data_IF_437772421676
#
_entry.id   IF_437772421676
#
_cell.length_a   1.000
_cell.length_b   1.000
_cell.length_c   1.000
_cell.angle_alpha   90.00
_cell.angle_beta   90.00
_cell.angle_gamma   90.00
#
_symmetry.space_group_name_H-M   'P 1'
#
loop_
_entity.id
_entity.type
_entity.pdbx_description
1 polymer ?
#
# COMPACT_ATOMS: atom_id res chain seq x y z
N UNK A 1 17.54 9.65 -6.05
CA UNK A 1 16.35 8.81 -6.99
C UNK A 1 15.35 9.39 -5.32
N UNK A 2 13.60 9.69 -5.99
CA UNK A 2 12.89 9.65 -5.14
C UNK A 2 12.38 8.62 -4.09
N UNK A 3 11.64 8.80 -3.61
CA UNK A 3 11.01 7.76 -2.45
C UNK A 3 10.08 6.81 -3.47
N UNK A 4 9.28 7.08 -4.16
CA UNK A 4 8.41 6.97 -4.65
C UNK A 4 9.74 5.71 -6.33
N UNK A 5 10.49 6.12 -6.77
CA UNK A 5 11.34 5.48 -7.70
C UNK A 5 11.79 4.26 -6.34
N UNK A 6 12.58 4.72 -5.77
CA UNK A 6 12.96 3.97 -4.54
C UNK A 6 12.01 2.46 -4.43
N UNK A 7 10.71 2.89 -3.75
CA UNK A 7 9.73 1.95 -3.55
C UNK A 7 9.19 0.71 -4.28
N UNK A 8 9.15 1.46 -5.91
CA UNK A 8 8.91 0.91 -6.99
C UNK A 8 9.95 0.19 -7.52
N UNK A 9 11.41 0.26 -7.47
CA UNK A 9 12.04 -0.78 -7.75
C UNK A 9 12.47 -1.73 -7.13
N UNK A 10 12.49 -1.39 -5.51
CA UNK A 10 12.78 -2.32 -4.47
C UNK A 10 12.12 -2.98 -4.04
N UNK A 11 10.22 -2.84 -3.78
CA UNK A 11 9.90 -4.01 -3.13
C UNK A 11 9.15 -4.58 -4.47
N UNK A 12 9.92 -5.36 -4.64
CA UNK A 12 9.93 -6.52 -5.46
C UNK A 12 8.84 -7.54 -5.68
N UNK A 13 8.15 -7.75 -4.36
CA UNK A 13 7.23 -8.32 -4.48
C UNK A 13 5.76 -7.57 -5.06
N UNK A 14 5.45 -6.37 -4.15
CA UNK A 14 4.48 -5.37 -4.88
C UNK A 14 4.58 -5.24 -6.38
N UNK A 15 6.03 -5.12 -7.29
CA UNK A 15 5.96 -4.93 -8.59
C UNK A 15 5.75 -6.06 -9.42
N UNK A 16 6.22 -7.35 -9.10
CA UNK A 16 6.16 -8.92 -9.37
C UNK A 16 4.32 -8.98 -9.85
N UNK A 17 3.48 -8.53 -8.58
CA UNK A 17 2.30 -8.49 -8.35
C UNK A 17 1.21 -7.42 -9.08
N UNK A 18 2.58 -6.54 -9.58
CA UNK A 18 1.26 -5.61 -10.31
C UNK A 18 0.86 -4.51 -9.96
N UNK A 19 1.27 -4.32 -8.25
CA UNK A 19 0.96 -3.35 -7.26
C UNK A 19 1.86 -1.87 -8.06
N UNK A 20 1.06 -0.71 -8.67
CA UNK A 20 1.83 0.89 -9.10
C UNK A 20 1.71 1.67 -7.80
N UNK A 21 2.91 2.01 -7.32
CA UNK A 21 2.78 3.37 -6.50
C UNK A 21 2.38 4.27 -7.48
N UNK A 22 1.42 4.91 -7.50
CA UNK A 22 1.45 6.19 -8.38
C UNK A 22 1.51 7.71 -7.67
N UNK A 23 1.78 7.71 -6.45
CA UNK A 23 0.99 9.17 -5.81
C UNK A 23 1.58 8.88 -4.46
N UNK A 24 2.44 9.79 -4.13
CA UNK A 24 3.37 10.14 -2.84
C UNK A 24 2.68 11.32 -2.26
N UNK A 25 2.28 11.43 -1.26
CA UNK A 25 2.38 13.15 -0.99
C UNK A 25 2.10 13.54 1.04
N UNK A 26 2.35 14.45 1.75
CA UNK A 26 2.46 14.20 2.73
C UNK A 26 1.51 13.58 3.39
N UNK A 27 1.62 12.72 4.08
CA UNK A 27 0.84 11.67 5.29
C UNK A 27 -0.12 10.86 3.73
N UNK A 28 -0.06 10.76 2.95
CA UNK A 28 -0.84 10.59 1.45
C UNK A 28 0.07 9.62 0.95
N UNK A 29 -0.36 8.31 0.46
CA UNK A 29 -0.07 7.85 -1.13
C UNK A 29 -1.16 6.71 -1.35
N UNK A 30 -1.20 6.70 -3.04
CA UNK A 30 -2.20 6.12 -3.78
C UNK A 30 -0.99 5.27 -4.86
N UNK A 31 -1.91 3.96 -4.60
CA UNK A 31 -1.43 2.82 -5.38
C UNK A 31 -2.23 2.05 -5.68
N UNK A 32 -2.24 1.40 -7.31
CA UNK A 32 -3.25 0.79 -7.93
C UNK A 32 -2.91 -0.62 -8.45
N UNK A 33 -3.86 -1.63 -8.66
CA UNK A 33 -3.62 -2.70 -9.42
C UNK A 33 -5.00 -2.96 -9.83
N UNK A 34 -4.33 -4.03 -11.21
CA UNK A 34 -5.15 -4.24 -12.69
C UNK A 34 -5.27 -5.51 -11.96
N UNK A 35 -6.72 -6.01 -11.98
CA UNK A 35 -6.85 -7.60 -11.13
C UNK A 35 -6.98 -8.02 -12.48
N UNK A 36 -6.33 -8.89 -12.42
CA UNK A 36 -6.08 -10.38 -13.72
C UNK A 36 -6.15 -11.81 -13.33
N UNK A 37 -6.43 -12.51 -14.08
CA UNK A 37 -6.56 -14.10 -13.63
C UNK A 37 -5.48 -14.19 -12.76
N UNK A 38 -4.35 -14.50 -13.05
CA UNK A 38 -3.45 -14.31 -11.82
C UNK A 38 -3.54 -13.67 -10.54
N UNK A 39 -4.63 -12.98 -10.37
CA UNK A 39 -4.64 -12.52 -9.02
C UNK A 39 -5.95 -13.30 -8.28
N UNK A 40 -6.74 -14.14 -8.67
CA UNK A 40 -7.59 -15.02 -8.29
C UNK A 40 -7.40 -16.09 -7.64
N UNK A 41 -8.56 -16.56 -6.50
CA UNK A 41 -8.15 -17.67 -6.01
C UNK A 41 -9.10 -18.45 -6.10
N UNK A 42 -9.38 -19.86 -5.33
CA UNK A 42 -10.01 -21.40 -5.99
C UNK A 42 -11.43 -20.81 -6.35
N UNK A 43 -11.82 -19.72 -5.77
CA UNK A 43 -13.38 -19.06 -6.24
C UNK A 43 -13.48 -18.43 -7.08
N UNK A 44 -12.59 -17.99 -7.78
CA UNK A 44 -12.53 -17.17 -9.08
C UNK A 44 -12.53 -15.39 -8.78
N UNK A 45 -12.42 -15.18 -7.77
CA UNK A 45 -12.57 -13.83 -7.28
C UNK A 45 -11.20 -12.94 -6.30
N UNK A 46 -10.64 -12.03 -6.44
CA UNK A 46 -9.05 -11.51 -6.19
C UNK A 46 -8.93 -12.47 -4.91
N UNK A 47 -7.72 -12.83 -4.51
CA UNK A 47 -7.01 -13.50 -3.71
C UNK A 47 -7.32 -12.23 -2.41
N UNK A 48 -7.10 -12.66 -1.45
CA UNK A 48 -7.19 -11.61 -0.26
C UNK A 48 -5.63 -11.25 0.20
N UNK A 49 -4.09 -11.91 -0.32
CA UNK A 49 -3.10 -11.57 -0.18
C UNK A 49 -2.84 -10.34 -1.38
N UNK A 50 -3.40 -10.68 -2.77
CA UNK A 50 -3.32 -9.25 -3.48
C UNK A 50 -3.91 -7.47 -3.03
N UNK A 51 -5.13 -8.14 -2.31
CA UNK A 51 -5.23 -6.63 -1.76
C UNK A 51 -4.02 -6.48 -0.91
N UNK A 52 -3.44 -7.01 0.44
CA UNK A 52 -2.98 -6.92 1.48
C UNK A 52 -1.65 -6.31 0.57
N UNK A 53 -1.09 -6.65 -0.54
CA UNK A 53 0.07 -6.48 -0.80
C UNK A 53 -0.14 -5.17 -1.64
N UNK A 54 -1.13 -5.02 -2.16
CA UNK A 54 -1.27 -3.34 -2.79
C UNK A 54 -1.44 -2.00 -1.30
N UNK A 55 -2.22 -2.73 -0.36
CA UNK A 55 -2.30 -1.60 0.64
C UNK A 55 -0.91 -1.74 1.08
N UNK A 56 -0.05 -2.76 1.38
CA UNK A 56 1.26 -2.89 2.02
C UNK A 56 2.08 -1.96 1.41
N UNK A 57 2.51 -1.82 0.17
CA UNK A 57 3.14 -0.60 -0.52
C UNK A 57 2.57 0.57 -0.36
N UNK A 58 1.42 1.03 -0.37
CA UNK A 58 0.65 2.28 0.00
C UNK A 58 1.25 2.71 1.30
N UNK A 59 1.05 1.89 2.23
CA UNK A 59 1.16 2.37 3.92
C UNK A 59 2.40 2.83 4.17
N UNK A 60 4.13 1.83 3.45
CA UNK A 60 4.82 1.74 3.62
C UNK A 60 5.51 3.27 2.62
N UNK A 61 4.69 3.49 1.33
CA UNK A 61 5.06 5.34 1.08
C UNK A 61 4.66 5.95 2.27
N UNK A 62 3.66 6.02 2.72
CA UNK A 62 3.27 7.14 3.64
C UNK A 62 4.26 7.04 4.91
N UNK A 63 4.53 5.70 5.80
CA UNK A 63 5.81 5.57 7.22
C UNK A 63 6.65 6.30 6.06
N UNK A 64 7.03 6.06 5.70
CA UNK A 64 8.67 6.30 4.60
C UNK A 64 8.76 7.45 4.16
N UNK A 65 7.85 8.46 3.91
CA UNK A 65 7.59 9.73 4.05
C UNK A 65 8.49 10.99 4.41
N UNK A 66 8.41 10.30 5.74
CA UNK A 66 9.17 11.33 6.84
C UNK A 66 10.72 10.94 6.90
N UNK A 67 11.31 10.44 5.84
CA UNK A 67 12.67 9.97 5.94
C UNK A 67 13.56 9.22 6.48
N UNK A 68 12.50 8.61 7.38
CA UNK A 68 13.44 7.42 8.35
C UNK A 68 12.60 6.07 7.75
N UNK A 69 13.78 5.10 7.75
CA UNK A 69 13.46 3.70 7.14
C UNK A 69 12.52 3.45 8.47
N UNK A 70 11.06 2.48 7.71
CA UNK A 70 10.05 2.45 9.13
C UNK A 70 9.58 1.19 8.08
N UNK A 71 9.53 0.33 8.69
CA UNK A 71 8.67 -1.60 8.80
C UNK A 71 7.31 -1.27 9.43
N UNK A 72 6.33 -1.95 8.65
CA UNK A 72 5.42 -2.49 9.42
C UNK A 72 5.45 -3.52 10.82
N UNK A 73 4.64 -3.72 11.33
CA UNK A 73 4.87 -4.22 12.44
C UNK A 73 3.63 -5.40 13.05
N UNK A 74 2.28 -4.62 12.39
CA UNK A 74 1.26 -4.93 12.35
C UNK A 74 0.39 -4.64 11.34
N UNK A 75 -0.37 -5.44 10.75
CA UNK A 75 -1.41 -5.14 9.77
C UNK A 75 -2.60 -5.34 9.94
N UNK A 76 -4.24 -5.01 9.80
CA UNK A 76 -5.04 -5.60 10.30
C UNK A 76 -6.03 -4.98 8.72
N UNK A 77 -6.97 -6.34 8.54
CA UNK A 77 -7.53 -6.01 6.50
C UNK A 77 -8.71 -6.80 6.95
N UNK A 78 -10.07 -5.92 6.33
CA UNK A 78 -11.34 -6.14 6.32
C UNK A 78 -11.69 -5.95 5.10
N UNK A 79 -12.22 -7.42 4.71
CA UNK A 79 -12.57 -7.82 2.67
C UNK A 79 -14.30 -6.84 3.15
N UNK A 80 -14.55 -6.42 2.27
CA UNK A 80 -15.59 -5.89 2.58
C UNK A 80 -16.78 -6.24 0.94
N UNK A 81 -15.49 -6.08 -0.15
CA UNK A 81 -16.20 -6.90 -1.06
C UNK A 81 -15.24 -7.22 -2.62
N UNK A 82 -15.64 -8.61 -2.51
CA UNK A 82 -14.79 -9.12 -3.76
C UNK A 82 -14.58 -8.50 -5.15
N UNK A 83 -13.49 -8.34 -5.55
CA UNK A 83 -12.94 -8.29 -6.62
C UNK A 83 -12.75 -8.80 -7.65
N UNK A 84 -12.69 -9.03 -9.18
CA UNK A 84 -12.94 -9.70 -9.84
C UNK A 84 -11.82 -9.48 -11.27
N UNK A 85 -11.67 -10.46 -11.93
CA UNK A 85 -10.72 -10.03 -13.16
C UNK A 85 -11.11 -9.08 -13.67
N UNK A 86 -10.57 -7.83 -14.41
CA UNK A 86 -10.84 -6.70 -14.94
C UNK A 86 -11.39 -5.68 -14.18
N UNK A 87 -11.60 -5.89 -13.04
CA UNK A 87 -11.76 -4.78 -11.91
C UNK A 87 -10.28 -4.38 -11.59
N UNK A 88 -10.03 -2.72 -11.59
CA UNK A 88 -9.23 -2.03 -11.15
C UNK A 88 -9.34 -1.39 -9.49
N UNK A 89 -8.20 -1.75 -8.75
CA UNK A 89 -8.17 -1.06 -7.71
C UNK A 89 -7.42 -0.73 -7.04
N UNK A 90 -7.75 0.66 -6.36
CA UNK A 90 -7.04 1.84 -5.80
C UNK A 90 -7.02 2.07 -4.44
N UNK A 91 -5.97 1.92 -3.69
CA UNK A 91 -5.70 1.91 -2.11
C UNK A 91 -5.51 3.60 -2.26
N UNK A 92 -6.15 3.95 -1.24
CA UNK A 92 -5.50 5.54 -0.95
C UNK A 92 -5.26 5.11 0.27
N UNK A 93 -3.62 5.58 1.12
CA UNK A 93 -3.42 5.24 2.20
C UNK A 93 -3.04 6.93 3.16
N UNK A 94 -3.60 6.89 4.00
CA UNK A 94 -3.54 8.00 4.95
C UNK A 94 -3.33 7.91 6.30
N UNK A 95 -2.31 8.85 6.92
CA UNK A 95 -1.66 8.80 8.04
C UNK A 95 -2.65 9.09 9.08
N UNK A 96 -2.78 8.29 9.82
CA UNK A 96 -3.52 8.62 11.08
C UNK A 96 -2.89 9.36 12.17
N UNK A 97 -1.62 8.49 12.35
CA UNK A 97 -1.06 9.44 13.48
C UNK A 97 0.77 9.33 13.02
N UNK A 98 1.25 10.52 13.25
CA UNK A 98 2.84 10.46 12.69
C UNK A 98 3.14 9.94 14.01
N UNK A 99 3.40 9.08 14.34
CA UNK A 99 4.06 8.93 16.01
C UNK A 99 5.68 8.62 15.77
N UNK A 100 6.63 9.48 16.54
CA UNK A 100 8.17 9.15 16.23
C UNK A 100 8.52 8.10 16.27
N UNK A 101 7.83 6.58 16.95
CA UNK A 101 8.13 5.63 16.95
C UNK A 101 7.43 4.06 16.08
N UNK A 102 5.85 4.65 16.37
CA UNK A 102 4.90 3.82 15.69
C UNK A 102 3.68 4.79 14.99
N UNK A 103 4.18 5.01 13.72
CA UNK A 103 3.28 5.68 13.06
C UNK A 103 2.10 4.60 12.36
N UNK A 104 0.89 5.18 12.27
CA UNK A 104 -0.21 4.41 12.11
C UNK A 104 -0.91 5.46 11.14
N UNK A 105 -1.14 4.03 10.01
CA UNK A 105 -2.11 4.23 8.44
C UNK A 105 -3.59 3.87 8.56
N UNK A 106 -4.09 4.48 7.64
CA UNK A 106 -5.40 4.19 7.40
C UNK A 106 -5.37 3.66 5.50
N UNK A 107 -6.23 2.50 5.49
CA UNK A 107 -6.06 2.56 4.34
C UNK A 107 -7.26 1.97 3.34
N UNK A 108 -7.89 2.71 2.39
CA UNK A 108 -9.05 2.33 1.53
C UNK A 108 -9.08 1.55 0.65
N UNK A 109 -9.09 0.37 -0.01
CA UNK A 109 -9.47 0.35 -1.62
C UNK A 109 -10.75 -0.03 -1.99
N UNK A 110 -10.61 0.68 -3.45
CA UNK A 110 -11.89 0.43 -3.47
C UNK A 110 -11.89 0.11 -4.90
N UNK A 111 -12.98 -0.53 -5.95
CA UNK A 111 -12.87 -0.53 -7.49
C UNK A 111 -13.52 0.35 -8.11
N UNK A 112 -13.34 0.12 -9.60
CA UNK A 112 -13.23 1.72 -10.69
C UNK A 112 -14.68 2.26 -10.41
N UNK A 113 -15.58 1.81 -9.84
CA UNK A 113 -16.72 2.20 -9.49
C UNK A 113 -16.70 2.98 -8.16
N UNK A 114 -15.54 2.91 -7.58
CA UNK A 114 -15.66 3.77 -6.19
C UNK A 114 -15.89 3.02 -4.95
N UNK A 115 -16.56 1.70 -5.24
CA UNK A 115 -17.42 0.81 -4.20
C UNK A 115 -15.65 0.40 -3.50
N UNK A 116 -15.99 0.09 -1.79
CA UNK A 116 -15.15 -0.23 -1.06
C UNK A 116 -15.08 -1.62 -1.18
N UNK A 117 -13.96 -2.04 -1.33
CA UNK A 117 -13.23 -3.53 -1.27
C UNK A 117 -12.72 -3.90 0.00
N UNK A 118 -11.63 -3.11 0.49
CA UNK A 118 -11.40 -3.41 1.60
C UNK A 118 -10.81 -2.12 2.77
N UNK A 119 -10.90 -2.33 3.84
CA UNK A 119 -10.32 -1.59 5.32
C UNK A 119 -8.98 -2.06 5.75
N UNK A 120 -8.03 -1.59 5.35
CA UNK A 120 -6.17 -2.06 5.95
C UNK A 120 -5.83 -0.78 6.63
N UNK A 121 -5.51 -1.09 8.09
CA UNK A 121 -5.11 -0.12 9.03
C UNK A 121 -3.57 -0.97 9.19
N UNK A 122 -2.44 -0.27 9.77
CA UNK A 122 -1.34 -0.58 9.51
C UNK A 122 -0.15 -0.03 10.66
N UNK A 123 0.41 -0.51 11.62
CA UNK A 123 1.45 0.16 12.57
C UNK A 123 2.67 -0.40 12.16
N UNK A 124 3.41 1.02 12.28
CA UNK A 124 4.83 0.94 11.88
C UNK A 124 5.48 0.72 12.90
N UNK A 125 7.24 0.20 12.52
CA UNK A 125 8.34 1.29 13.95
C UNK A 125 9.42 1.56 12.96
N UNK A 126 9.39 3.04 13.28
CA UNK A 126 10.44 4.03 12.65
C UNK A 126 11.72 3.85 13.51
N UNK A 127 12.52 3.11 12.42
CA UNK A 127 14.52 2.81 12.75
C UNK A 127 14.89 4.17 12.41
N UNK A 128 16.43 4.32 13.62
CA UNK A 128 16.81 5.44 13.50
C UNK A 128 17.87 5.40 12.47
N UNK A 129 17.49 5.37 11.04
CA UNK A 129 18.27 5.34 10.15
C UNK A 129 17.59 6.00 8.82
N UNK A 130 18.41 6.67 8.03
CA UNK A 130 17.49 7.42 6.58
C UNK A 130 17.67 5.98 5.40
N UNK A 131 16.64 6.70 4.64
CA UNK A 131 16.76 6.59 3.66
C UNK A 131 17.51 6.40 2.23
N UNK A 132 17.59 5.62 1.36
CA UNK A 132 19.16 6.28 -0.02
C UNK A 132 18.29 6.78 -0.83
N UNK A 133 17.19 8.03 -0.40
CA UNK A 133 16.89 8.67 -1.43
C UNK A 133 17.07 10.34 -1.02
N UNK A 134 16.73 10.64 -2.01
CA UNK A 134 17.26 12.24 -2.63
C UNK A 134 16.44 13.40 -2.02
N UNK A 135 14.90 12.88 -2.13
CA UNK A 135 13.45 13.18 -2.26
C UNK A 135 12.43 12.56 -1.74
N UNK A 136 11.71 13.26 -0.93
CA UNK A 136 10.72 12.21 -0.34
C UNK A 136 9.41 12.22 -1.02
N UNK A 137 9.05 13.09 -2.13
CA UNK A 137 7.88 13.60 -2.82
C UNK A 137 8.20 13.70 -4.04
#
# INVERSE_FOLDING_TARGET
MTLKEFLSQNDRFAANSGCLLEEIGDGYARATLQVTKEHLNAGCVCQGGAYFTLADIAIAAVMNSHGQLTFGIENNIVYVKSAKAGDRLTAIATEVMNHHKLPYVDVRITNQQGELCCIVTGIGYRKQASLPVDELV
#
